data_IF_520181195275
#
_entry.id   IF_520181195275
#
_cell.length_a   1.000
_cell.length_b   1.000
_cell.length_c   1.000
_cell.angle_alpha   90.00
_cell.angle_beta   90.00
_cell.angle_gamma   90.00
#
_symmetry.space_group_name_H-M   'P 1'
#
loop_
_entity.id
_entity.type
_entity.pdbx_description
1 polymer ?
#
# COMPACT_ATOMS: atom_id res chain seq x y z
N UNK A 1 -11.11 23.37 2.74
CA UNK A 1 -10.71 22.21 0.70
C UNK A 1 -10.07 20.95 1.09
N UNK A 2 -9.28 20.76 2.11
CA UNK A 2 -8.63 19.00 2.60
C UNK A 2 -9.59 18.22 2.78
N UNK A 3 -10.59 18.52 4.01
CA UNK A 3 -11.51 17.81 4.29
C UNK A 3 -12.30 16.76 3.16
N UNK A 4 -12.37 17.94 2.36
CA UNK A 4 -13.37 17.39 1.09
C UNK A 4 -12.24 16.32 0.39
N UNK A 5 -10.85 16.36 0.12
CA UNK A 5 -10.20 15.61 -0.41
C UNK A 5 -10.51 14.40 -0.05
N UNK A 6 -9.87 14.11 0.97
CA UNK A 6 -10.38 12.95 2.09
C UNK A 6 -11.64 12.01 2.13
N UNK A 7 -12.78 13.36 2.39
CA UNK A 7 -14.24 12.52 2.27
C UNK A 7 -14.05 11.73 0.76
N UNK A 8 -13.90 12.55 -0.29
CA UNK A 8 -13.62 12.25 -1.46
C UNK A 8 -13.27 10.69 -1.88
N UNK A 9 -11.77 10.82 -1.32
CA UNK A 9 -11.21 9.25 -1.28
C UNK A 9 -11.35 8.34 -0.94
N UNK A 10 -12.20 8.37 0.68
CA UNK A 10 -12.88 7.75 1.29
C UNK A 10 -14.51 6.57 0.38
N UNK A 11 -15.19 7.89 -0.03
CA UNK A 11 -15.77 7.63 -0.91
C UNK A 11 -15.96 6.75 -2.38
N UNK A 12 -14.59 7.55 -2.77
CA UNK A 12 -14.43 6.05 -3.89
C UNK A 12 -13.79 5.10 -3.64
N UNK A 13 -13.18 5.07 -2.89
CA UNK A 13 -13.14 3.60 -2.07
C UNK A 13 -13.92 2.61 -1.60
N UNK A 14 -14.79 3.20 -1.17
CA UNK A 14 -16.35 2.60 -0.60
C UNK A 14 -17.33 2.17 -1.32
N UNK A 15 -17.29 2.85 -3.03
CA UNK A 15 -17.62 2.58 -4.25
C UNK A 15 -17.35 1.35 -4.81
N UNK A 16 -18.55 0.34 -4.17
CA UNK A 16 -18.17 -1.27 -4.82
C UNK A 16 -18.50 -1.31 -6.54
N UNK A 17 -19.48 -0.59 -6.61
CA UNK A 17 -19.96 -0.73 -8.35
C UNK A 17 -18.33 -0.15 -8.98
N UNK A 18 -17.64 0.56 -8.16
CA UNK A 18 -16.22 1.06 -9.30
C UNK A 18 -15.25 -0.30 -9.34
N UNK A 19 -15.36 -1.12 -7.86
CA UNK A 19 -14.16 -1.69 -7.40
C UNK A 19 -14.94 -3.54 -8.06
N UNK A 20 -15.88 -3.62 -7.87
CA UNK A 20 -16.59 -4.76 -8.99
C UNK A 20 -17.60 -4.35 -9.52
N UNK A 21 -17.21 -3.87 -10.74
CA UNK A 21 -19.16 -3.75 -11.58
C UNK A 21 -19.31 -5.24 -11.86
N UNK A 22 -20.72 -5.79 -11.61
CA UNK A 22 -21.50 -7.05 -12.19
C UNK A 22 -20.86 -7.05 -13.36
N UNK A 23 -20.34 -8.75 -13.09
CA UNK A 23 -19.73 -9.36 -15.02
C UNK A 23 -18.36 -8.60 -15.63
N UNK A 24 -17.70 -7.76 -15.01
CA UNK A 24 -16.46 -7.10 -15.21
C UNK A 24 -15.69 -8.69 -14.48
N UNK A 25 -14.98 -8.98 -15.23
CA UNK A 25 -13.65 -10.13 -14.39
C UNK A 25 -12.93 -8.95 -14.10
N UNK A 26 -13.05 -8.17 -13.01
CA UNK A 26 -13.11 -7.08 -12.22
C UNK A 26 -11.87 -8.06 -11.18
N UNK A 27 -11.39 -6.93 -10.38
CA UNK A 27 -9.87 -7.52 -9.39
C UNK A 27 -10.24 -9.09 -8.76
N UNK A 28 -11.74 -9.49 -8.84
CA UNK A 28 -11.74 -10.44 -7.96
C UNK A 28 -12.24 -11.93 -8.96
N UNK A 29 -11.72 -11.80 -9.97
CA UNK A 29 -12.24 -13.53 -10.95
C UNK A 29 -11.23 -13.86 -11.39
N UNK A 30 -9.91 -13.11 -11.40
CA UNK A 30 -9.11 -13.97 -12.07
C UNK A 30 -7.54 -13.01 -12.02
N UNK A 31 -7.85 -11.90 -11.86
CA UNK A 31 -6.82 -11.47 -11.35
C UNK A 31 -6.03 -11.62 -9.87
N UNK A 32 -6.70 -11.75 -8.75
CA UNK A 32 -6.58 -12.24 -7.09
C UNK A 32 -5.49 -13.51 -7.73
N UNK A 33 -6.15 -14.49 -7.82
CA UNK A 33 -5.42 -15.50 -8.45
C UNK A 33 -3.79 -15.85 -8.70
N UNK A 34 -4.17 -15.03 -10.03
CA UNK A 34 -2.84 -14.89 -10.58
C UNK A 34 -1.99 -14.14 -9.92
N UNK A 35 -1.81 -12.95 -9.47
CA UNK A 35 -1.49 -11.97 -8.11
C UNK A 35 -0.96 -12.63 -7.07
N UNK A 36 -2.11 -13.63 -6.76
CA UNK A 36 -1.54 -14.44 -4.74
C UNK A 36 -0.40 -15.09 -5.82
N UNK A 37 -0.34 -16.21 -6.81
CA UNK A 37 0.25 -17.15 -7.04
C UNK A 37 1.34 -16.40 -7.67
N UNK A 38 1.86 -15.25 -8.36
CA UNK A 38 2.66 -14.44 -8.30
C UNK A 38 3.66 -13.76 -6.97
N UNK A 39 2.97 -13.64 -6.32
CA UNK A 39 3.25 -13.60 -4.80
C UNK A 39 4.25 -14.65 -4.40
N UNK A 40 3.23 -15.70 -3.97
CA UNK A 40 4.32 -17.01 -3.89
C UNK A 40 5.50 -17.38 -4.44
N UNK A 41 5.05 -17.13 -5.33
CA UNK A 41 6.71 -17.54 -6.30
C UNK A 41 7.71 -16.51 -6.43
N UNK A 42 7.55 -15.53 -6.43
CA UNK A 42 8.50 -14.08 -6.52
C UNK A 42 8.73 -13.25 -5.64
N UNK A 43 7.67 -12.81 -5.00
CA UNK A 43 7.83 -11.71 -3.48
C UNK A 43 8.29 -12.28 -2.83
N UNK A 44 7.65 -13.34 -1.90
CA UNK A 44 7.49 -14.09 -0.70
C UNK A 44 9.15 -14.11 -0.68
N UNK A 45 9.88 -14.92 -1.56
CA UNK A 45 11.52 -15.10 -1.61
C UNK A 45 12.44 -14.01 -1.72
N UNK A 46 11.47 -13.39 -1.96
CA UNK A 46 12.60 -11.99 -2.45
C UNK A 46 12.57 -11.35 -0.97
N UNK A 47 11.47 -11.23 -0.29
CA UNK A 47 11.41 -10.71 1.40
C UNK A 47 12.05 -11.67 2.23
N UNK A 48 11.59 -12.73 2.11
CA UNK A 48 12.63 -13.74 2.95
C UNK A 48 13.86 -13.68 2.32
N UNK A 49 14.46 -12.91 2.12
CA UNK A 49 16.05 -12.87 1.74
C UNK A 49 16.56 -11.16 2.38
N UNK A 50 15.77 -10.83 2.45
CA UNK A 50 15.76 -9.16 2.98
C UNK A 50 15.94 -9.08 4.21
N UNK A 51 14.75 -10.07 4.91
CA UNK A 51 14.77 -10.33 6.74
C UNK A 51 15.56 -10.63 7.38
N UNK A 52 16.36 -10.55 8.29
CA UNK A 52 17.00 -11.20 9.12
C UNK A 52 16.12 -12.32 10.25
N UNK A 53 16.62 -13.88 9.44
CA UNK A 53 15.78 -14.80 10.02
C UNK A 53 16.09 -15.25 11.19
N UNK A 54 16.71 -14.45 11.94
CA UNK A 54 15.86 -14.88 13.74
C UNK A 54 15.31 -13.41 14.16
N UNK A 55 14.78 -12.75 13.59
CA UNK A 55 13.67 -11.81 14.03
C UNK A 55 12.09 -11.99 13.72
N UNK A 56 11.59 -12.10 15.51
CA UNK A 56 10.25 -12.15 15.62
C UNK A 56 9.60 -11.35 13.87
N UNK A 57 8.74 -11.98 13.23
CA UNK A 57 8.66 -11.60 11.23
C UNK A 57 7.38 -11.37 11.80
N UNK A 58 6.43 -10.45 11.86
CA UNK A 58 5.45 -9.05 12.49
C UNK A 58 5.46 -8.72 10.72
N UNK A 59 4.42 -9.20 10.31
CA UNK A 59 3.97 -8.06 8.32
C UNK A 59 2.85 -7.03 8.86
N UNK A 60 2.72 -5.92 8.04
CA UNK A 60 2.25 -4.87 7.61
C UNK A 60 1.69 -5.04 6.33
N UNK A 61 0.10 -5.54 5.82
CA UNK A 61 0.13 -5.01 4.48
C UNK A 61 -0.92 -3.38 4.51
N UNK A 62 0.09 -2.34 3.98
CA UNK A 62 -0.39 -1.20 3.91
C UNK A 62 -1.65 -1.09 2.53
N UNK A 63 -2.87 -0.54 2.49
CA UNK A 63 -4.01 -0.65 2.15
C UNK A 63 -4.34 -2.13 1.60
N UNK A 64 -4.29 -2.74 2.23
CA UNK A 64 -4.67 -4.08 1.98
C UNK A 64 -6.30 -4.23 1.06
N UNK A 65 -7.04 -3.56 0.94
CA UNK A 65 -8.29 -3.67 0.72
C UNK A 65 -8.85 -5.07 0.53
N UNK A 66 -9.36 -5.78 -0.37
CA UNK A 66 -10.14 -7.19 0.54
C UNK A 66 -9.18 -8.24 0.79
N UNK A 67 -7.86 -8.03 1.49
CA UNK A 67 -6.84 -8.91 2.17
C UNK A 67 -6.36 -10.04 1.11
N UNK A 68 -6.57 -10.09 0.01
CA UNK A 68 -5.47 -11.03 -0.55
C UNK A 68 -4.49 -11.42 -0.80
N UNK A 69 -3.62 -10.12 -0.50
CA UNK A 69 -2.00 -10.49 -0.57
C UNK A 69 -1.72 -10.47 1.22
N UNK A 70 -2.34 -9.79 1.69
CA UNK A 70 -2.30 -10.06 3.56
C UNK A 70 -2.69 -11.48 3.99
N UNK A 71 -3.24 -12.12 3.22
CA UNK A 71 -3.69 -13.92 3.27
C UNK A 71 -2.16 -14.49 2.88
N UNK A 72 -2.13 -14.10 1.70
CA UNK A 72 -0.68 -14.90 1.72
C UNK A 72 0.83 -14.73 2.28
N UNK A 73 0.85 -13.57 2.70
CA UNK A 73 1.65 -12.85 3.90
C UNK A 73 1.54 -13.57 5.26
N UNK A 74 0.61 -13.89 5.34
CA UNK A 74 0.03 -14.46 6.43
C UNK A 74 0.60 -15.90 6.80
N UNK A 75 1.32 -16.51 5.33
CA UNK A 75 1.50 -18.12 5.42
C UNK A 75 3.17 -17.81 5.86
N UNK A 76 3.43 -16.79 5.35
CA UNK A 76 5.35 -16.64 5.95
C UNK A 76 4.85 -16.29 6.95
N UNK A 77 4.56 -15.01 8.14
CA UNK A 77 4.73 -14.27 8.80
C UNK A 77 4.19 -14.59 9.91
N UNK A 78 4.53 -14.84 11.15
CA UNK A 78 3.98 -15.08 12.90
C UNK A 78 2.78 -14.33 13.05
N UNK A 79 2.95 -12.67 12.34
CA UNK A 79 1.67 -11.96 12.72
C UNK A 79 1.80 -11.18 11.65
N UNK A 80 0.34 -11.00 10.97
CA UNK A 80 0.14 -10.40 9.84
C UNK A 80 -1.04 -10.14 10.39
N UNK A 81 -1.03 -8.43 9.76
CA UNK A 81 -2.16 -7.25 9.68
C UNK A 81 -2.47 -6.68 7.99
N UNK A 82 -3.58 -6.32 7.94
CA UNK A 82 -3.71 -5.55 7.03
C UNK A 82 -4.76 -4.37 7.31
N UNK A 83 -4.23 -3.27 6.99
CA UNK A 83 -5.04 -1.95 7.09
C UNK A 83 -5.30 -0.92 5.44
N UNK A 84 -6.57 -1.10 6.16
CA UNK A 84 -7.30 0.06 4.58
C UNK A 84 -8.07 1.36 5.47
N UNK A 85 -8.48 1.81 4.29
CA UNK A 85 -9.14 3.24 4.37
C UNK A 85 -11.20 2.79 4.41
N UNK A 86 -11.18 1.71 3.68
CA UNK A 86 -12.37 1.42 3.12
C UNK A 86 -13.17 0.54 4.17
N UNK A 87 -13.81 1.21 5.02
CA UNK A 87 -14.88 -0.07 5.77
C UNK A 87 -15.34 -1.04 4.94
N UNK A 88 -15.84 -1.25 4.11
CA UNK A 88 -16.71 -2.37 3.39
C UNK A 88 -15.77 -3.65 2.48
N UNK A 89 -14.25 -2.67 2.64
CA UNK A 89 -13.04 -3.78 2.09
C UNK A 89 -12.61 -4.42 3.31
N UNK A 90 -12.69 -3.62 4.43
CA UNK A 90 -12.20 -4.39 5.84
C UNK A 90 -13.12 -5.71 6.25
N UNK A 91 -14.52 -5.14 6.16
CA UNK A 91 -15.70 -5.65 6.65
C UNK A 91 -15.28 -7.32 5.75
N UNK A 92 -15.17 -7.03 4.09
CA UNK A 92 -14.96 -8.09 3.88
C UNK A 92 -13.51 -8.99 4.25
N UNK A 93 -12.49 -8.51 4.09
CA UNK A 93 -11.41 -9.19 4.50
C UNK A 93 -11.41 -9.89 5.70
N UNK A 94 -11.86 -9.53 6.78
CA UNK A 94 -12.47 -9.89 8.50
C UNK A 94 -12.94 -11.39 8.23
N UNK A 95 -13.65 -12.01 7.57
CA UNK A 95 -14.17 -12.75 7.29
C UNK A 95 -13.00 -14.11 7.77
N UNK A 96 -11.53 -13.44 6.48
CA UNK A 96 -10.63 -14.29 6.70
C UNK A 96 -9.67 -14.02 8.46
N UNK A 97 -10.47 -13.85 9.44
CA UNK A 97 -9.34 -12.81 10.48
C UNK A 97 -9.16 -14.62 11.21
N UNK A 98 -7.74 -15.25 11.55
CA UNK A 98 -7.39 -16.15 12.22
C UNK A 98 -6.85 -15.11 13.66
N UNK A 99 -6.09 -15.76 14.50
CA UNK A 99 -5.65 -15.57 15.79
C UNK A 99 -4.27 -14.93 15.42
N UNK A 100 -3.35 -15.25 14.17
CA UNK A 100 -2.48 -14.29 14.00
C UNK A 100 -2.56 -13.60 12.58
N UNK A 101 -3.93 -13.30 12.22
CA UNK A 101 -3.91 -12.55 11.01
C UNK A 101 -5.10 -11.75 11.26
N UNK A 102 -4.75 -10.25 11.20
CA UNK A 102 -6.06 -9.14 11.71
C UNK A 102 -6.09 -8.21 10.65
N UNK A 103 -7.10 -7.25 10.30
CA UNK A 103 -7.78 -6.33 9.39
C UNK A 103 -8.14 -5.36 10.44
N UNK A 104 -7.63 -4.04 10.08
CA UNK A 104 -7.76 -3.23 10.56
C UNK A 104 -7.89 -2.01 9.77
N UNK A 105 -9.52 -0.92 10.02
CA UNK A 105 -9.37 0.24 9.22
C UNK A 105 -9.17 1.21 9.78
N UNK A 106 -8.24 2.06 8.98
CA UNK A 106 -7.91 3.24 9.47
C UNK A 106 -7.14 4.35 7.85
N UNK A 107 -7.45 5.36 8.25
CA UNK A 107 -6.86 6.68 7.32
C UNK A 107 -5.17 6.84 7.78
N UNK A 108 -4.20 6.43 6.80
CA UNK A 108 -3.14 5.78 7.05
C UNK A 108 -2.82 7.60 6.92
N UNK A 109 -3.16 8.66 6.65
CA UNK A 109 -2.32 10.01 6.57
C UNK A 109 -2.82 10.56 8.37
N UNK A 110 -3.47 9.92 9.13
CA UNK A 110 -3.59 9.97 10.40
C UNK A 110 -3.15 9.40 11.44
N UNK A 111 -3.50 9.37 12.65
CA UNK A 111 -2.32 8.53 13.67
C UNK A 111 -2.97 7.68 13.98
N UNK A 112 -2.59 6.24 13.69
CA UNK A 112 -2.67 4.72 14.05
C UNK A 112 -2.01 4.15 14.73
N UNK A 113 -0.97 4.35 15.45
CA UNK A 113 0.00 3.59 16.20
C UNK A 113 -1.00 2.78 17.64
N UNK A 114 -1.50 3.54 18.12
CA UNK A 114 -2.66 3.05 19.17
C UNK A 114 -3.48 1.55 18.79
N UNK A 115 -3.50 1.60 17.23
CA UNK A 115 -4.30 0.29 16.79
C UNK A 115 -3.59 -0.88 16.84
N UNK A 116 -2.55 -0.32 16.93
CA UNK A 116 -1.43 -2.29 16.53
C UNK A 116 -0.80 -2.15 18.29
N UNK A 117 -1.20 -3.91 18.39
CA UNK A 117 -0.30 -3.74 20.30
C UNK A 117 1.39 -4.65 19.68
N UNK A 118 1.58 -4.49 18.33
CA UNK A 118 2.67 -5.26 17.93
C UNK A 118 3.36 -3.98 17.07
N UNK A 119 4.91 -3.93 17.20
CA UNK A 119 5.78 -3.06 16.05
C UNK A 119 5.98 -4.27 14.74
N UNK A 120 6.45 -3.66 13.32
CA UNK A 120 6.36 -4.36 12.21
C UNK A 120 7.62 -4.76 12.17
N UNK A 121 7.82 -5.72 11.27
CA UNK A 121 9.25 -5.93 10.69
C UNK A 121 9.77 -5.88 9.54
N UNK A 122 8.43 -6.08 8.54
CA UNK A 122 8.10 -6.05 7.50
C UNK A 122 6.73 -5.17 6.67
N UNK A 123 6.89 -4.26 6.05
CA UNK A 123 5.56 -3.58 5.33
C UNK A 123 5.25 -4.23 4.03
N UNK A 124 4.33 -4.23 3.77
CA UNK A 124 4.22 -4.00 1.78
C UNK A 124 3.04 -3.01 1.78
N UNK A 125 3.20 -2.65 0.54
CA UNK A 125 1.94 -2.03 -0.17
C UNK A 125 2.20 -2.12 -1.74
N UNK A 126 1.02 -1.96 -2.26
CA UNK A 126 0.59 -2.49 -3.75
C UNK A 126 -0.06 -1.63 -4.31
N UNK A 127 0.12 -0.47 -5.06
CA UNK A 127 -0.47 0.26 -5.69
C UNK A 127 -1.35 1.68 -4.45
N UNK A 128 -1.33 1.84 -3.79
CA UNK A 128 -1.65 3.08 -2.60
C UNK A 128 -1.57 3.71 -3.11
N UNK A 129 0.03 4.20 -2.21
CA UNK A 129 0.66 5.72 -2.61
C UNK A 129 0.51 6.55 -3.66
N UNK A 130 0.21 6.05 -4.73
CA UNK A 130 -0.45 7.21 -6.34
C UNK A 130 -1.59 7.67 -5.35
N UNK A 131 -2.55 6.98 -5.19
CA UNK A 131 -4.21 7.78 -4.91
C UNK A 131 -4.12 8.37 -3.42
N UNK A 132 -2.76 8.57 -3.08
CA UNK A 132 -3.12 9.40 -1.69
C UNK A 132 -2.29 10.68 -2.22
N UNK A 133 -2.32 12.17 -2.23
CA UNK A 133 -2.64 13.04 -2.16
C UNK A 133 -1.11 13.59 -1.56
N UNK A 134 -0.34 14.30 -2.38
CA UNK A 134 1.02 14.79 -2.21
C UNK A 134 1.06 15.41 -0.85
N UNK A 135 0.47 16.32 -0.50
CA UNK A 135 0.55 16.62 0.78
C UNK A 135 0.19 16.42 1.74
N UNK A 136 -0.17 14.83 1.87
CA UNK A 136 -0.46 13.55 2.86
C UNK A 136 0.68 12.58 3.11
N UNK A 137 1.34 12.51 2.27
CA UNK A 137 2.76 11.47 1.91
C UNK A 137 3.65 11.32 2.85
N UNK A 138 3.98 12.57 3.38
CA UNK A 138 4.81 12.99 4.35
C UNK A 138 4.39 12.12 6.20
N UNK A 139 3.12 12.46 6.29
CA UNK A 139 2.23 11.72 7.12
C UNK A 139 2.18 10.49 7.33
N UNK A 140 1.92 9.85 6.01
CA UNK A 140 2.11 8.28 6.03
C UNK A 140 3.23 7.51 6.37
N UNK A 141 4.39 8.11 5.78
CA UNK A 141 5.70 7.72 6.17
C UNK A 141 6.36 7.44 7.52
N UNK A 142 5.73 8.85 7.92
CA UNK A 142 5.28 9.12 9.47
C UNK A 142 5.18 8.08 10.37
N UNK A 143 3.63 8.29 10.11
CA UNK A 143 2.91 7.17 10.77
C UNK A 143 3.08 5.87 10.83
N UNK A 144 4.18 5.14 9.41
CA UNK A 144 4.05 3.90 9.27
C UNK A 144 5.49 3.85 10.11
N UNK A 145 6.49 4.63 10.34
CA UNK A 145 8.10 4.64 10.72
C UNK A 145 7.52 4.64 12.55
N UNK A 146 6.55 5.28 12.68
CA UNK A 146 5.87 5.42 14.53
C UNK A 146 5.63 3.72 14.72
N UNK A 147 5.21 2.06 14.46
CA UNK A 147 4.82 1.65 14.18
C UNK A 147 5.97 0.15 13.61
N UNK A 148 6.76 0.59 12.81
CA UNK A 148 7.85 -0.43 12.29
C UNK A 148 8.99 -0.14 13.54
N UNK A 149 9.60 -1.69 13.21
CA UNK A 149 11.07 -1.46 14.12
C UNK A 149 12.27 -1.13 14.04
N UNK A 150 13.19 -0.31 14.12
CA UNK A 150 14.36 -0.15 13.68
C UNK A 150 14.67 -1.44 13.05
N UNK A 151 15.26 -1.25 11.04
CA UNK A 151 15.28 -2.24 10.62
C UNK A 151 14.76 -2.43 9.69
N UNK A 152 13.39 -2.69 10.15
CA UNK A 152 12.06 -2.72 9.40
C UNK A 152 11.91 -2.36 7.98
N UNK A 153 11.40 -3.77 6.94
CA UNK A 153 11.61 -3.43 5.54
C UNK A 153 10.85 -3.12 5.15
N UNK A 154 10.16 -2.00 4.51
CA UNK A 154 9.48 -1.12 3.56
C UNK A 154 9.33 -1.65 2.05
N UNK A 155 8.81 -2.77 1.25
CA UNK A 155 8.68 -2.44 0.25
C UNK A 155 7.00 -2.31 -0.41
N UNK A 156 7.26 -1.50 -1.47
CA UNK A 156 6.39 -0.47 -2.57
C UNK A 156 6.50 -1.03 -3.88
N UNK A 157 5.51 -1.65 -4.22
CA UNK A 157 4.73 -1.78 -5.28
C UNK A 157 3.61 -0.81 -5.70
N UNK A 158 4.81 0.37 -6.46
CA UNK A 158 4.25 1.40 -6.41
C UNK A 158 4.70 2.23 -8.01
N UNK A 159 4.62 3.29 -8.71
CA UNK A 159 5.18 3.92 -9.61
C UNK A 159 6.11 5.01 -9.25
N UNK A 160 7.11 5.35 -9.57
CA UNK A 160 7.99 6.36 -9.50
C UNK A 160 8.30 7.03 -11.01
N UNK A 161 8.18 8.17 -10.07
CA UNK A 161 8.08 9.21 -11.44
C UNK A 161 10.05 9.74 -11.34
N UNK A 162 10.20 8.39 -12.64
CA UNK A 162 11.99 8.76 -13.29
C UNK A 162 11.93 9.56 -14.60
N UNK A 163 13.18 9.53 -14.96
CA UNK A 163 13.01 10.70 -16.51
C UNK A 163 12.60 10.00 -17.73
N UNK A 164 12.41 8.30 -17.50
CA UNK A 164 11.83 7.80 -18.46
C UNK A 164 10.13 8.09 -18.10
N UNK A 165 9.31 8.61 -17.44
CA UNK A 165 8.08 8.47 -17.35
C UNK A 165 7.45 9.69 -16.67
N UNK A 166 8.34 10.54 -16.93
CA UNK A 166 7.72 11.97 -15.56
C UNK A 166 6.99 12.89 -17.00
N UNK A 167 7.29 12.21 -18.18
CA UNK A 167 6.42 13.00 -19.27
C UNK A 167 5.07 12.14 -19.78
N UNK A 168 4.96 11.67 -19.10
CA UNK A 168 3.21 10.16 -19.31
C UNK A 168 2.41 11.37 -18.09
N UNK A 169 2.75 11.94 -16.83
CA UNK A 169 2.29 11.88 -15.65
C UNK A 169 2.04 13.61 -16.09
N UNK A 170 2.26 14.38 -17.00
CA UNK A 170 2.42 16.23 -16.82
C UNK A 170 2.49 16.66 -15.71
N UNK A 171 3.77 16.17 -14.95
CA UNK A 171 4.14 17.37 -13.61
C UNK A 171 3.21 17.43 -12.66
N UNK A 172 1.95 17.22 -13.18
CA UNK A 172 0.76 17.54 -12.06
C UNK A 172 1.13 16.93 -10.94
N UNK A 173 1.65 17.50 -9.82
CA UNK A 173 1.78 16.78 -8.48
C UNK A 173 0.86 17.04 -7.76
N UNK A 174 -0.65 17.07 -7.82
CA UNK A 174 -1.70 17.42 -7.38
C UNK A 174 -2.54 16.51 -7.69
N UNK A 175 -3.13 15.78 -7.01
CA UNK A 175 -4.21 14.77 -6.83
C UNK A 175 -5.34 15.64 -7.20
N UNK A 176 -5.82 15.61 -9.14
CA UNK A 176 -6.90 15.79 -9.26
C UNK A 176 -7.98 15.03 -9.62
N UNK A 177 -9.46 15.12 -8.90
CA UNK A 177 -10.34 14.55 -9.36
C UNK A 177 -10.75 14.87 -10.55
N UNK A 178 -10.67 13.84 -11.67
CA UNK A 178 -10.99 13.81 -13.26
C UNK A 178 -12.57 12.87 -13.44
N UNK A 179 -13.53 13.76 -13.74
CA UNK A 179 -14.81 13.00 -14.05
C UNK A 179 -15.15 12.23 -15.88
N UNK A 180 -14.72 10.66 -15.33
CA UNK A 180 -14.74 9.95 -16.17
C UNK A 180 -16.04 9.36 -16.07
N UNK A 181 -16.86 9.50 -17.45
CA UNK A 181 -18.42 8.55 -17.23
C UNK A 181 -19.49 9.47 -16.00
N UNK A 182 -19.66 10.54 -15.84
CA UNK A 182 -19.79 11.27 -14.73
C UNK A 182 -19.75 10.95 -13.42
N UNK A 183 -18.24 10.11 -13.04
CA UNK A 183 -17.84 9.82 -11.82
C UNK A 183 -16.65 10.02 -11.59
N UNK A 184 -16.41 10.89 -10.17
CA UNK A 184 -15.18 11.57 -9.84
C UNK A 184 -14.32 10.40 -9.76
N UNK A 185 -12.85 10.39 -10.95
CA UNK A 185 -12.03 9.31 -10.52
C UNK A 185 -10.81 10.71 -10.25
N UNK A 186 -9.85 9.49 -9.17
CA UNK A 186 -9.07 9.78 -8.44
C UNK A 186 -7.23 9.86 -9.86
N UNK A 187 -6.75 11.03 -9.91
CA UNK A 187 -5.56 10.89 -10.31
C UNK A 187 -4.12 10.32 -9.76
N UNK A 188 -3.87 9.48 -10.26
CA UNK A 188 -2.58 8.79 -9.48
C UNK A 188 -1.30 10.23 -9.37
N UNK A 189 -0.92 10.44 -8.17
CA UNK A 189 0.25 11.12 -7.81
C UNK A 189 1.64 10.22 -7.51
N UNK A 190 2.70 10.33 -8.43
CA UNK A 190 3.82 8.92 -8.20
C UNK A 190 4.73 10.67 -7.59
N UNK A 191 5.77 10.11 -6.63
CA UNK A 191 7.08 10.12 -6.22
C UNK A 191 7.60 9.81 -6.52
N UNK A 192 9.13 10.68 -6.05
CA UNK A 192 10.63 10.64 -7.09
C UNK A 192 11.39 10.11 -5.79
N UNK A 193 12.23 9.37 -5.98
CA UNK A 193 13.45 9.20 -5.34
C UNK A 193 13.98 9.90 -4.36
N UNK A 194 14.39 11.82 -5.48
CA UNK A 194 14.37 12.59 -4.06
C UNK A 194 13.30 13.16 -3.61
N UNK A 195 12.47 12.69 -3.85
CA UNK A 195 11.33 13.34 -3.00
C UNK A 195 11.37 12.16 -1.75
N UNK A 196 11.25 11.11 -1.73
CA UNK A 196 11.49 9.64 -0.90
C UNK A 196 12.75 10.73 0.17
N UNK A 197 13.55 10.65 -0.21
CA UNK A 197 15.22 11.34 0.35
C UNK A 197 14.73 12.95 1.50
N UNK A 198 13.94 13.31 1.02
CA UNK A 198 13.45 14.94 1.45
C UNK A 198 12.29 15.02 2.29
N UNK A 199 11.46 13.65 1.98
CA UNK A 199 10.29 13.95 2.51
C UNK A 199 9.74 12.59 3.78
N UNK A 200 10.46 11.97 3.92
CA UNK A 200 10.47 10.40 4.23
C UNK A 200 12.05 10.18 5.25
N UNK A 201 12.48 10.98 6.18
CA UNK A 201 13.62 10.82 7.12
C UNK A 201 14.23 9.93 8.12
N UNK A 202 12.99 9.07 8.35
CA UNK A 202 13.08 7.93 9.09
C UNK A 202 13.25 6.97 8.11
N UNK A 203 13.24 7.05 7.06
CA UNK A 203 13.22 6.29 5.90
C UNK A 203 14.82 5.95 4.97
N UNK A 204 15.23 4.71 4.79
CA UNK A 204 16.66 4.59 3.76
C UNK A 204 16.11 4.19 2.90
N UNK A 205 16.35 4.32 1.45
CA UNK A 205 16.79 3.75 0.32
C UNK A 205 17.86 2.80 0.51
N UNK A 206 16.88 0.99 0.42
CA UNK A 206 17.93 0.37 -0.07
C UNK A 206 17.97 0.00 -1.64
N UNK A 207 17.06 0.15 -2.09
CA UNK A 207 17.02 -0.43 -3.65
C UNK A 207 15.63 0.11 -4.66
N UNK A 208 15.97 0.23 -5.69
CA UNK A 208 14.96 0.52 -6.60
C UNK A 208 15.13 0.18 -7.87
N UNK A 209 13.92 -0.63 -8.01
CA UNK A 209 13.60 -1.66 -9.28
C UNK A 209 12.82 -1.72 -10.61
N UNK A 210 12.68 -1.26 -11.56
CA UNK A 210 11.93 -1.58 -12.51
C UNK A 210 11.31 -2.58 -12.60
N UNK A 211 10.41 -2.87 -12.52
CA UNK A 211 9.68 -4.09 -12.77
C UNK A 211 8.33 -4.32 -14.02
N UNK A 212 8.43 -3.41 -14.71
CA UNK A 212 7.88 -3.30 -16.29
C UNK A 212 6.59 -2.62 -15.43
N UNK A 213 5.85 -1.91 -17.02
CA UNK A 213 4.57 -1.28 -17.14
C UNK A 213 4.33 -0.02 -16.06
N UNK A 214 5.65 0.74 -15.82
CA UNK A 214 5.96 1.34 -15.01
C UNK A 214 5.61 1.50 -13.54
N UNK A 215 5.84 0.54 -13.33
CA UNK A 215 5.56 -0.09 -11.70
C UNK A 215 7.29 -0.38 -11.58
N UNK A 216 7.20 0.66 -10.11
CA UNK A 216 8.52 -0.09 -9.32
C UNK A 216 8.32 -0.70 -8.12
N UNK A 217 9.94 -1.88 -7.87
CA UNK A 217 9.70 -2.27 -6.87
C UNK A 217 10.61 -0.95 -5.91
N UNK A 218 9.87 -0.51 -4.92
CA UNK A 218 10.99 0.36 -4.29
C UNK A 218 11.34 -0.22 -2.80
N UNK A 219 12.02 -0.68 -2.40
CA UNK A 219 12.87 -0.73 -0.81
C UNK A 219 13.21 0.35 0.01
N UNK A 220 12.52 0.06 1.29
CA UNK A 220 13.15 1.18 2.40
C UNK A 220 13.28 0.36 3.48
N UNK A 221 14.37 1.01 4.36
CA UNK A 221 14.60 0.64 5.62
C UNK A 221 14.63 1.30 6.58
N UNK A 222 13.69 1.11 7.58
CA UNK A 222 13.47 1.90 9.34
C UNK A 222 14.88 2.36 9.48
N UNK A 223 15.28 3.56 9.90
CA UNK A 223 16.76 4.24 10.57
C UNK A 223 16.17 3.71 11.92
#
# INVERSE_FOLDING_TARGET
MIENIKEALKNYFEDESLINPEGTPGFETGYPERNVNWMRENLIPKIENLIDKNINKNCLDVGCGHGYFTRVLSETFEKTYGIDLSDNRINYAKQYETETLKFVQSDLTESFANKFPIKFDLMFTNAVLPHIPLEFKPDVFKNLAEIANTGCIFVMYDGILNDDNKHKHDGNEQANFDNWNGKQVIRVVFISEKWIRENAPDWEIVQINNVGYATEEIILRRK
#
